data_IF_120799002438
#
_entry.id   IF_120799002438
#
_cell.length_a   1.000
_cell.length_b   1.000
_cell.length_c   1.000
_cell.angle_alpha   90.00
_cell.angle_beta   90.00
_cell.angle_gamma   90.00
#
_symmetry.space_group_name_H-M   'P 1'
#
loop_
_entity.id
_entity.type
_entity.pdbx_description
1 polymer ?
#
# COMPACT_ATOMS: atom_id res chain seq x y z
N UNK A 1 5.36 8.21 21.46
CA UNK A 1 6.38 7.54 20.99
C UNK A 1 6.62 8.22 19.66
N UNK A 2 7.61 8.98 19.53
CA UNK A 2 7.78 9.62 18.33
C UNK A 2 8.49 8.70 17.41
N UNK A 3 8.05 8.68 15.96
CA UNK A 3 8.13 7.59 15.11
C UNK A 3 9.20 7.98 14.05
N UNK A 4 10.46 7.08 14.08
CA UNK A 4 11.50 7.36 13.93
C UNK A 4 11.71 6.25 12.54
N UNK A 5 12.66 6.48 11.80
CA UNK A 5 12.61 5.97 10.35
C UNK A 5 13.28 4.35 10.18
N UNK A 6 13.61 4.29 11.34
CA UNK A 6 14.97 3.32 11.81
C UNK A 6 13.74 1.79 12.52
N UNK A 7 12.86 2.41 13.03
CA UNK A 7 12.20 1.59 13.71
C UNK A 7 11.58 -0.18 13.05
N UNK A 8 12.29 -0.12 12.12
CA UNK A 8 11.97 -1.63 11.68
C UNK A 8 13.12 -1.84 10.48
N UNK A 9 13.98 -1.95 10.44
CA UNK A 9 15.14 -2.91 9.72
C UNK A 9 15.43 -1.96 8.51
N UNK A 10 15.24 -0.71 8.93
CA UNK A 10 15.86 0.24 7.97
C UNK A 10 17.64 0.42 8.71
N UNK A 11 18.39 -0.05 7.26
CA UNK A 11 19.74 0.39 7.52
C UNK A 11 20.01 1.14 6.33
N UNK A 12 19.83 2.42 6.49
CA UNK A 12 19.63 3.40 5.15
C UNK A 12 21.34 3.67 4.77
N UNK A 13 21.37 4.05 3.29
CA UNK A 13 22.67 4.80 3.23
C UNK A 13 22.44 6.59 3.84
N UNK A 14 23.28 7.47 3.11
CA UNK A 14 22.63 8.56 3.53
C UNK A 14 21.56 9.34 3.28
N UNK A 15 20.68 8.52 2.58
CA UNK A 15 18.96 8.68 1.89
C UNK A 15 18.42 8.00 3.07
N UNK A 16 17.25 8.87 4.10
CA UNK A 16 16.28 8.30 4.98
C UNK A 16 14.86 8.47 4.41
N UNK A 17 13.47 7.95 4.59
CA UNK A 17 12.49 8.33 4.90
C UNK A 17 12.55 9.43 5.27
N UNK A 18 11.28 10.74 5.08
CA UNK A 18 10.95 11.64 5.76
C UNK A 18 9.49 11.19 6.64
N UNK A 19 9.81 11.46 8.08
CA UNK A 19 8.36 11.01 9.01
C UNK A 19 7.28 12.03 8.51
N UNK A 20 6.34 11.68 8.03
CA UNK A 20 4.88 12.16 8.37
C UNK A 20 4.11 11.89 9.47
N UNK A 21 4.43 13.68 9.99
CA UNK A 21 3.31 13.90 10.92
C UNK A 21 2.27 13.59 11.27
N UNK A 22 1.71 14.41 10.09
CA UNK A 22 0.12 14.78 9.86
C UNK A 22 0.32 13.96 9.08
N UNK A 23 -1.73 13.56 9.05
CA UNK A 23 -2.63 13.17 7.96
C UNK A 23 -2.66 13.53 7.21
N UNK A 24 -2.89 14.89 7.02
CA UNK A 24 -3.32 15.79 5.89
C UNK A 24 -2.13 15.76 4.90
N UNK A 25 -1.15 15.74 5.43
CA UNK A 25 0.29 15.55 4.44
C UNK A 25 0.11 13.77 3.78
N UNK A 26 -0.68 13.44 3.56
CA UNK A 26 -0.55 12.38 3.36
C UNK A 26 -1.69 11.68 2.35
N UNK A 27 -2.75 12.34 3.11
CA UNK A 27 -4.27 13.09 2.09
C UNK A 27 -3.73 14.16 0.78
N UNK A 28 -3.51 14.50 1.03
CA UNK A 28 -2.51 15.81 0.09
C UNK A 28 -2.02 15.34 -1.06
N UNK A 29 -0.99 14.15 -0.74
CA UNK A 29 -0.04 13.42 -1.38
C UNK A 29 -1.26 12.48 -2.69
N UNK A 30 -1.75 11.56 -1.74
CA UNK A 30 -2.84 10.88 -2.31
C UNK A 30 -3.56 11.62 -3.17
N UNK A 31 -4.01 12.89 -2.89
CA UNK A 31 -4.70 13.77 -3.84
C UNK A 31 -4.49 13.79 -5.28
N UNK A 32 -3.12 14.50 -4.82
CA UNK A 32 -2.29 15.06 -5.85
C UNK A 32 -1.50 13.79 -6.77
N UNK A 33 -1.74 12.39 -6.58
CA UNK A 33 -1.26 11.22 -7.07
C UNK A 33 -1.90 11.09 -8.43
N UNK A 34 -1.15 11.04 -9.92
CA UNK A 34 -2.19 11.10 -10.74
C UNK A 34 -2.75 9.84 -10.87
N UNK A 35 -1.83 8.73 -10.69
CA UNK A 35 -2.18 7.48 -10.99
C UNK A 35 -1.63 6.87 -9.92
N UNK A 36 -2.37 6.64 -8.32
CA UNK A 36 -1.67 6.05 -7.31
C UNK A 36 -1.69 4.33 -7.52
N UNK A 37 -0.85 3.67 -6.44
CA UNK A 37 -1.79 1.95 -6.34
C UNK A 37 -0.89 2.01 -4.72
N UNK A 38 -2.24 1.01 -4.12
CA UNK A 38 -2.03 0.74 -3.08
C UNK A 38 -1.68 -0.74 -2.95
N UNK A 39 -0.92 -1.05 -2.56
CA UNK A 39 0.02 -2.19 -2.19
C UNK A 39 -0.19 -2.77 -0.49
N UNK A 40 -0.85 -3.74 -0.90
CA UNK A 40 -0.97 -4.14 0.85
C UNK A 40 -0.26 -5.85 1.03
N UNK A 41 0.71 -5.39 2.20
CA UNK A 41 1.52 -6.99 2.66
C UNK A 41 0.61 -7.73 3.56
N UNK A 42 0.88 -9.20 3.34
CA UNK A 42 0.52 -9.83 4.30
C UNK A 42 0.28 -10.07 5.54
N UNK A 43 0.71 -9.09 6.57
CA UNK A 43 0.89 -8.81 8.04
C UNK A 43 -0.68 -8.02 8.26
N UNK A 44 -1.49 -7.41 7.35
CA UNK A 44 -2.29 -6.39 7.08
C UNK A 44 -4.22 -7.19 7.58
N UNK A 45 -3.74 -8.58 8.24
CA UNK A 45 -4.35 -9.62 8.15
C UNK A 45 -4.61 -9.27 9.74
N UNK A 46 -3.28 -9.61 10.28
CA UNK A 46 -2.89 -9.97 11.79
C UNK A 46 -3.08 -8.69 12.06
N UNK A 47 -2.96 -7.31 12.22
CA UNK A 47 -3.05 -6.56 12.68
C UNK A 47 -4.00 -5.84 12.62
N UNK A 48 -4.50 -5.48 14.57
CA UNK A 48 -5.27 -4.82 14.72
C UNK A 48 -5.32 -3.24 14.95
N UNK A 49 -6.17 -2.30 14.30
CA UNK A 49 -6.14 -1.17 14.23
C UNK A 49 -7.54 -0.47 15.15
N UNK A 50 -7.51 -0.90 16.36
CA UNK A 50 -8.38 -0.21 16.51
C UNK A 50 -9.91 -1.23 17.28
N UNK A 51 -10.81 -1.22 16.40
CA UNK A 51 -11.90 -2.69 16.59
C UNK A 51 -12.00 -3.35 15.33
N UNK A 52 -11.50 -2.85 14.23
CA UNK A 52 -11.16 -3.69 13.06
C UNK A 52 -9.49 -4.18 12.31
N UNK A 53 -9.41 -5.14 11.42
CA UNK A 53 -8.31 -5.25 10.94
C UNK A 53 -8.06 -4.75 10.23
N UNK A 54 -6.34 -4.07 9.93
CA UNK A 54 -5.69 -2.98 9.43
C UNK A 54 -6.26 -3.24 7.68
N UNK A 55 -6.41 -4.83 7.47
CA UNK A 55 -6.91 -5.20 5.70
C UNK A 55 -8.54 -4.46 5.66
N UNK A 56 -8.97 -4.61 6.80
CA UNK A 56 -10.40 -3.76 6.78
C UNK A 56 -10.36 -2.03 6.68
N UNK A 57 -9.44 -1.40 7.47
CA UNK A 57 -9.09 0.23 7.20
C UNK A 57 -8.45 0.33 5.76
N UNK A 58 -7.40 -0.41 5.30
CA UNK A 58 -6.90 -0.80 3.55
C UNK A 58 -7.95 -0.73 2.69
N UNK A 59 -9.15 -1.76 2.58
CA UNK A 59 -10.15 -1.64 1.79
C UNK A 59 -11.09 -0.34 1.89
N UNK A 60 -11.26 0.27 3.26
CA UNK A 60 -11.51 1.38 3.10
C UNK A 60 -11.21 2.39 2.54
N UNK A 61 -10.13 2.99 2.81
CA UNK A 61 -9.31 3.44 2.08
C UNK A 61 -9.14 3.54 0.98
N UNK A 62 -8.99 2.36 -0.38
CA UNK A 62 -9.06 2.44 -1.43
C UNK A 62 -10.28 2.64 -1.92
N UNK A 63 -10.94 2.11 -1.35
CA UNK A 63 -12.65 2.34 -1.61
C UNK A 63 -12.56 4.04 -1.86
N UNK A 64 -12.63 5.03 -0.48
CA UNK A 64 -12.45 6.27 -0.48
C UNK A 64 -11.52 6.73 -1.48
N UNK A 65 -10.66 6.54 -1.35
CA UNK A 65 -9.69 7.77 -2.71
C UNK A 65 -9.38 7.07 -3.79
N UNK A 66 -10.80 5.75 -4.19
CA UNK A 66 -10.24 5.23 -6.18
C UNK A 66 -9.13 4.62 -6.27
N UNK A 67 -8.56 4.28 -5.12
CA UNK A 67 -6.93 3.64 -5.74
C UNK A 67 -6.58 2.25 -6.13
N UNK A 68 -6.67 2.08 -7.12
CA UNK A 68 -6.59 -0.14 -7.29
C UNK A 68 -5.55 -0.80 -6.06
N UNK A 69 -5.94 -1.66 -5.59
CA UNK A 69 -4.60 -2.70 -5.06
C UNK A 69 -4.18 -3.40 -5.43
N UNK A 70 -3.16 -3.52 -4.81
CA UNK A 70 -1.93 -4.61 -5.59
C UNK A 70 -1.95 -5.75 -4.27
N UNK A 71 -2.49 -6.63 -3.99
CA UNK A 71 -2.43 -7.75 -3.02
C UNK A 71 -1.13 -8.66 -3.30
N UNK A 72 -1.06 -8.90 -1.88
CA UNK A 72 0.60 -9.42 -2.03
C UNK A 72 0.28 -11.22 -1.12
N UNK A 73 1.81 -11.72 -1.01
CA UNK A 73 1.82 -13.45 -0.80
C UNK A 73 -0.43 -14.05 -0.62
N UNK A 74 -0.32 -14.37 0.63
CA UNK A 74 -1.36 -15.37 0.94
C UNK A 74 -2.60 -14.55 0.59
N UNK A 75 -3.34 -13.52 0.67
CA UNK A 75 -3.84 -12.58 1.88
C UNK A 75 -5.07 -12.17 0.64
N UNK A 76 -4.79 -12.66 -0.71
CA UNK A 76 -5.80 -12.10 -1.84
C UNK A 76 -7.28 -12.81 -1.41
N UNK A 77 -7.26 -14.35 -0.93
CA UNK A 77 -8.58 -15.08 -0.90
C UNK A 77 -8.94 -13.52 0.84
N UNK A 78 -8.52 -13.10 1.49
CA UNK A 78 -9.12 -12.25 2.45
C UNK A 78 -9.87 -11.08 2.33
N UNK A 79 -8.53 -10.60 0.73
CA UNK A 79 -9.93 -9.12 -0.03
C UNK A 79 -11.72 -10.04 -0.74
N UNK A 80 -11.18 -11.00 -1.31
CA UNK A 80 -12.21 -11.82 -1.68
C UNK A 80 -13.47 -11.90 -1.23
N UNK A 81 -13.00 -12.85 0.11
CA UNK A 81 -14.11 -12.90 1.49
C UNK A 81 -15.05 -11.54 1.72
N UNK A 82 -13.98 -10.47 1.71
CA UNK A 82 -14.42 -9.18 2.15
C UNK A 82 -15.41 -8.61 0.76
N UNK A 83 -15.68 -9.18 -0.05
CA UNK A 83 -16.00 -8.32 -1.18
C UNK A 83 -15.13 -7.39 -1.74
N UNK A 84 -14.03 -6.96 -1.53
CA UNK A 84 -13.63 -6.50 -2.57
C UNK A 84 -11.97 -7.27 -3.07
N UNK A 85 -11.90 -7.66 -4.28
CA UNK A 85 -11.50 -8.02 -5.46
C UNK A 85 -10.43 -7.16 -5.90
N UNK A 86 -8.71 -7.13 -5.34
CA UNK A 86 -7.99 -6.54 -5.51
C UNK A 86 -7.90 -5.98 -7.14
N UNK A 87 -7.31 -5.41 -7.68
CA UNK A 87 -6.69 -5.17 -9.20
C UNK A 87 -5.95 -6.18 -9.44
N UNK A 88 -5.15 -6.22 -8.79
CA UNK A 88 -4.35 -7.61 -9.43
C UNK A 88 -3.79 -8.00 -7.98
N UNK A 89 -2.97 -9.07 -8.38
CA UNK A 89 -2.13 -10.24 -7.27
C UNK A 89 -0.75 -10.17 -7.48
N UNK A 90 -0.11 -10.22 -6.68
CA UNK A 90 1.76 -10.51 -7.12
C UNK A 90 2.65 -10.04 -6.10
N UNK A 91 3.65 -11.13 -6.00
CA UNK A 91 4.52 -11.18 -4.54
C UNK A 91 4.83 -10.02 -4.81
N UNK A 92 5.74 -9.52 -3.51
CA UNK A 92 6.14 -8.15 -3.12
C UNK A 92 7.51 -7.87 -4.07
N UNK A 93 8.17 -8.85 -4.41
CA UNK A 93 9.45 -8.42 -5.08
C UNK A 93 8.93 -8.12 -6.51
N UNK A 94 7.48 -8.74 -7.13
CA UNK A 94 7.20 -8.72 -8.36
C UNK A 94 6.59 -7.58 -8.41
N UNK A 95 5.83 -7.04 -7.68
CA UNK A 95 5.28 -5.45 -8.04
C UNK A 95 6.47 -4.76 -7.82
N UNK A 96 7.40 -4.63 -7.12
CA UNK A 96 8.44 -3.57 -6.61
C UNK A 96 9.48 -3.84 -8.40
N UNK A 97 9.39 -4.81 -8.90
CA UNK A 97 10.13 -5.28 -10.30
C UNK A 97 9.46 -3.87 -11.28
N UNK A 98 8.39 -4.32 -10.62
CA UNK A 98 7.17 -3.17 -11.99
C UNK A 98 7.43 -1.91 -11.61
N UNK A 99 8.02 -1.60 -10.77
CA UNK A 99 7.33 -0.04 -10.26
C UNK A 99 8.89 0.31 -10.66
N UNK A 100 9.91 -0.24 -10.49
CA UNK A 100 11.19 0.51 -11.35
C UNK A 100 11.38 0.42 -12.83
N UNK A 101 10.82 -0.37 -13.32
CA UNK A 101 10.60 -0.58 -14.58
C UNK A 101 9.68 0.56 -15.53
N UNK A 102 10.70 1.67 -16.29
CA UNK A 102 9.99 2.56 -17.18
C UNK A 102 9.14 2.62 -18.09
N UNK A 103 9.24 1.37 -18.36
CA UNK A 103 8.22 0.84 -19.74
C UNK A 103 7.24 0.20 -19.00
N UNK A 104 6.71 -0.25 -18.19
CA UNK A 104 5.89 -0.86 -17.14
C UNK A 104 5.08 0.58 -17.64
N UNK A 105 3.63 -0.09 -18.15
CA UNK A 105 2.17 0.48 -18.40
C UNK A 105 1.37 0.46 -16.75
N UNK A 106 1.39 0.62 -15.95
CA UNK A 106 0.34 0.05 -14.64
C UNK A 106 -0.19 -1.03 -14.93
N UNK A 107 -1.24 -0.84 -14.03
CA UNK A 107 -2.30 -2.22 -13.88
C UNK A 107 -3.51 -2.04 -14.49
N UNK A 108 -3.76 -0.91 -15.42
CA UNK A 108 -4.86 -0.71 -16.20
C UNK A 108 -4.09 -0.74 -18.07
N UNK A 109 -2.15 -0.62 -17.99
CA UNK A 109 -2.06 -0.43 -19.40
C UNK A 109 -1.88 1.14 -19.43
N UNK A 110 -2.37 1.87 -18.97
CA UNK A 110 -2.29 3.19 -19.34
C UNK A 110 -0.97 4.08 -18.90
N UNK A 111 -0.63 3.43 -17.75
CA UNK A 111 0.66 4.24 -16.89
C UNK A 111 0.56 4.32 -15.93
#
# INVERSE_FOLDING_TARGET
MKAESWQTAEVPGPTKALVIMKPEVVVAMVKRAKRPILIVGHEAVDIDVGSEKLIDYMIRLAKTAHIPVVATAHIVGEFIKRGFPPAAWMPAVDITNRLQDPEWRGLDGEG
#
